data_IF_881417881119
#
_entry.id   IF_881417881119
#
_cell.length_a   1.000
_cell.length_b   1.000
_cell.length_c   1.000
_cell.angle_alpha   90.00
_cell.angle_beta   90.00
_cell.angle_gamma   90.00
#
_symmetry.space_group_name_H-M   'P 1'
#
loop_
_entity.id
_entity.type
_entity.pdbx_description
1 polymer ?
#
# COMPACT_ATOMS: atom_id res chain seq x y z
N UNK A 1 9.66 -16.73 24.24
CA UNK A 1 9.12 -18.02 23.17
C UNK A 1 7.75 -17.61 23.46
N UNK A 2 7.22 -16.35 22.39
CA UNK A 2 5.88 -16.38 22.31
C UNK A 2 5.14 -17.59 21.24
N UNK A 3 4.82 -18.53 21.87
CA UNK A 3 4.11 -20.04 21.14
C UNK A 3 3.11 -19.23 20.48
N UNK A 4 3.27 -19.65 18.86
CA UNK A 4 2.11 -19.29 17.55
C UNK A 4 1.25 -19.99 17.95
N UNK A 5 0.29 -19.81 17.69
CA UNK A 5 -1.13 -20.31 18.19
C UNK A 5 -1.41 -21.04 16.50
N UNK A 6 -0.91 -22.84 17.02
CA UNK A 6 -1.79 -23.44 15.57
C UNK A 6 -3.48 -23.08 14.90
N UNK A 7 -3.75 -22.08 15.53
CA UNK A 7 -5.10 -21.98 15.03
C UNK A 7 -5.59 -20.96 14.02
N UNK A 8 -6.25 -21.48 13.21
CA UNK A 8 -7.10 -21.03 11.81
C UNK A 8 -7.53 -20.22 11.96
N UNK A 9 -8.03 -19.29 11.36
CA UNK A 9 -9.27 -18.14 11.26
C UNK A 9 -10.74 -18.46 11.90
N UNK A 10 -10.94 -20.04 11.71
CA UNK A 10 -11.75 -20.78 11.94
C UNK A 10 -12.02 -20.77 13.64
N UNK A 11 -11.01 -21.25 14.48
CA UNK A 11 -10.47 -21.38 15.77
C UNK A 11 -11.11 -20.17 16.51
N UNK A 12 -11.26 -18.60 15.45
CA UNK A 12 -11.50 -17.50 16.48
C UNK A 12 -12.96 -18.08 17.19
N UNK A 13 -12.99 -17.43 17.92
CA UNK A 13 -14.51 -17.75 19.08
C UNK A 13 -15.33 -16.79 18.18
N UNK A 14 -16.89 -17.04 18.10
CA UNK A 14 -18.06 -16.55 17.87
C UNK A 14 -17.67 -15.02 18.32
N UNK A 15 -18.16 -13.98 17.58
CA UNK A 15 -17.97 -12.70 18.13
C UNK A 15 -18.88 -12.36 19.05
N UNK A 16 -18.73 -11.69 20.17
CA UNK A 16 -19.74 -11.48 21.02
C UNK A 16 -20.21 -9.63 21.01
N UNK A 17 -20.66 -9.30 21.83
CA UNK A 17 -21.34 -7.93 21.64
C UNK A 17 -20.13 -7.09 22.57
N UNK A 18 -19.36 -7.82 23.72
CA UNK A 18 -18.87 -7.28 24.36
C UNK A 18 -17.11 -7.12 23.23
N UNK A 19 -17.21 -8.06 22.91
CA UNK A 19 -15.73 -7.88 22.19
C UNK A 19 -16.03 -7.07 21.07
N UNK A 20 -16.85 -6.58 20.45
CA UNK A 20 -16.97 -5.62 19.61
C UNK A 20 -16.73 -4.18 19.81
N UNK A 21 -17.40 -4.06 21.13
CA UNK A 21 -17.09 -2.80 21.95
C UNK A 21 -15.44 -2.59 22.40
N UNK A 22 -14.91 -3.16 23.10
CA UNK A 22 -13.68 -3.41 23.71
C UNK A 22 -12.54 -4.28 23.14
N UNK A 23 -13.05 -5.07 22.03
CA UNK A 23 -11.71 -5.48 21.04
C UNK A 23 -11.80 -6.63 21.61
N UNK A 24 -11.77 -7.77 21.12
CA UNK A 24 -11.03 -9.05 21.12
C UNK A 24 -9.66 -9.19 21.27
N UNK A 25 -9.03 -9.29 22.69
CA UNK A 25 -7.42 -9.66 22.22
C UNK A 25 -7.12 -10.48 21.51
N UNK A 26 -7.43 -11.90 21.52
CA UNK A 26 -7.33 -12.35 20.44
C UNK A 26 -7.59 -12.41 19.04
N UNK A 27 -8.04 -11.43 18.61
CA UNK A 27 -8.27 -11.12 16.97
C UNK A 27 -7.20 -9.75 16.76
N UNK A 28 -7.12 -9.23 17.88
CA UNK A 28 -5.95 -8.28 17.98
C UNK A 28 -4.51 -8.88 17.87
N UNK A 29 -4.31 -10.13 18.78
CA UNK A 29 -3.12 -10.86 18.95
C UNK A 29 -2.88 -11.47 17.49
N UNK A 30 -3.74 -12.09 17.01
CA UNK A 30 -3.63 -12.36 15.43
C UNK A 30 -3.27 -11.68 14.49
N UNK A 31 -4.19 -10.71 14.32
CA UNK A 31 -3.51 -9.31 13.39
C UNK A 31 -2.34 -8.81 13.33
N UNK A 32 -1.65 -8.56 15.00
CA UNK A 32 -0.42 -8.72 15.04
C UNK A 32 0.81 -9.72 14.33
N UNK A 33 0.77 -11.01 14.71
CA UNK A 33 0.80 -11.87 14.43
C UNK A 33 0.79 -11.81 12.73
N UNK A 34 0.14 -12.18 12.09
CA UNK A 34 -0.11 -11.59 10.75
C UNK A 34 0.73 -10.53 10.22
N UNK A 35 0.51 -9.64 10.56
CA UNK A 35 1.00 -8.20 10.18
C UNK A 35 3.05 -8.75 10.36
N UNK A 36 3.41 -9.07 11.19
CA UNK A 36 4.90 -9.84 11.90
C UNK A 36 4.90 -10.54 10.39
N UNK A 37 4.20 -11.48 10.00
CA UNK A 37 4.53 -12.32 9.31
C UNK A 37 4.80 -11.98 7.74
N UNK A 38 3.75 -11.50 7.37
CA UNK A 38 3.31 -9.98 6.74
C UNK A 38 4.98 -9.61 6.23
N UNK A 39 5.29 -8.94 6.87
CA UNK A 39 6.52 -7.70 6.89
C UNK A 39 7.99 -8.60 6.77
N UNK A 40 7.59 -10.27 7.69
CA UNK A 40 8.84 -11.18 7.29
C UNK A 40 9.08 -11.52 5.75
N UNK A 41 7.78 -11.79 4.75
CA UNK A 41 7.70 -12.43 3.68
C UNK A 41 8.20 -11.16 2.97
N UNK A 42 7.75 -9.79 3.15
CA UNK A 42 7.89 -8.64 2.55
C UNK A 42 10.18 -8.73 2.50
N UNK A 43 9.98 -8.57 3.89
CA UNK A 43 11.53 -8.65 3.79
C UNK A 43 12.58 -9.50 3.82
N UNK A 44 11.91 -10.68 3.08
CA UNK A 44 12.19 -11.94 2.87
C UNK A 44 13.06 -11.66 1.29
N UNK A 45 12.12 -10.63 0.46
CA UNK A 45 12.51 -10.07 -1.06
C UNK A 45 13.85 -9.79 -1.04
N UNK A 46 14.56 -9.46 -1.62
CA UNK A 46 15.93 -9.12 -1.68
C UNK A 46 16.27 -7.70 -2.29
N UNK A 47 15.14 -7.50 -3.30
CA UNK A 47 14.31 -6.08 -4.07
C UNK A 47 14.56 -5.70 -2.37
N UNK A 48 13.54 -5.71 -1.31
CA UNK A 48 12.46 -4.75 -0.59
C UNK A 48 13.40 -3.35 -0.05
N UNK A 49 14.40 -3.71 0.32
CA UNK A 49 15.17 -2.67 0.59
C UNK A 49 15.76 -1.38 -0.45
N UNK A 50 15.92 -1.99 -1.85
CA UNK A 50 16.36 -1.17 -2.82
C UNK A 50 14.77 -1.07 -3.72
N UNK A 51 13.82 -1.12 -3.48
CA UNK A 51 12.57 -0.55 -4.22
C UNK A 51 12.62 1.08 -3.51
N UNK A 52 12.47 1.25 -2.67
CA UNK A 52 12.54 2.99 -2.19
C UNK A 52 13.18 3.76 -2.89
N UNK A 53 14.56 3.29 -3.04
CA UNK A 53 16.27 3.98 -4.06
C UNK A 53 15.52 3.50 -5.16
N UNK A 54 14.70 2.75 -6.01
CA UNK A 54 14.70 2.43 -7.61
C UNK A 54 13.75 3.45 -7.76
N UNK A 55 12.83 3.50 -6.59
CA UNK A 55 11.14 4.24 -7.26
C UNK A 55 11.42 5.88 -6.85
N UNK A 56 12.78 6.39 -6.39
CA UNK A 56 12.97 7.48 -6.25
C UNK A 56 13.58 8.07 -7.26
N UNK A 57 14.41 7.11 -7.96
CA UNK A 57 15.20 7.13 -8.92
C UNK A 57 14.50 7.20 -10.37
N UNK A 58 13.30 6.47 -10.79
CA UNK A 58 12.24 6.69 -11.51
C UNK A 58 11.65 7.88 -11.87
N UNK A 59 11.19 7.95 -10.60
CA UNK A 59 9.92 9.53 -10.13
C UNK A 59 11.36 10.94 -10.62
N UNK A 60 12.18 10.39 -10.63
CA UNK A 60 13.33 11.57 -10.86
C UNK A 60 13.30 12.43 -9.30
N UNK A 61 13.33 11.79 -8.45
CA UNK A 61 13.22 12.37 -7.09
C UNK A 61 14.96 12.24 -6.47
N UNK A 62 15.94 12.51 -7.61
CA UNK A 62 17.24 12.35 -7.55
C UNK A 62 17.67 14.21 -6.87
N UNK A 63 16.96 13.77 -5.70
CA UNK A 63 18.01 15.19 -4.80
C UNK A 63 19.11 14.82 -4.55
N UNK A 64 19.75 16.03 -4.97
CA UNK A 64 21.09 16.18 -4.68
C UNK A 64 21.14 15.84 -3.26
N UNK A 65 21.50 15.27 -2.66
CA UNK A 65 21.99 15.24 -1.44
C UNK A 65 23.41 16.07 -1.57
N UNK A 66 23.41 17.18 -1.19
CA UNK A 66 24.50 17.90 -1.03
C UNK A 66 25.60 17.12 -0.50
N UNK A 67 26.77 16.49 -1.37
CA UNK A 67 27.74 15.99 -1.41
C UNK A 67 28.19 16.85 -1.12
N UNK A 68 29.32 17.32 0.21
CA UNK A 68 29.68 18.90 0.11
C UNK A 68 31.12 18.59 -0.70
N UNK A 69 31.25 17.84 -1.55
CA UNK A 69 32.36 17.70 -2.34
C UNK A 69 32.38 17.97 -3.71
N UNK A 70 30.98 18.32 -4.34
CA UNK A 70 31.13 19.24 -5.45
C UNK A 70 30.96 20.50 -5.15
N UNK A 71 31.57 21.52 -5.56
CA UNK A 71 31.72 22.60 -5.42
C UNK A 71 30.08 23.46 -6.27
N UNK A 72 29.96 24.29 -5.55
CA UNK A 72 28.19 25.78 -5.44
C UNK A 72 28.69 25.60 -6.56
N UNK A 73 29.55 26.64 -7.31
CA UNK A 73 29.32 27.08 -8.58
C UNK A 73 29.74 26.17 -9.65
N UNK A 74 29.86 24.91 -9.82
CA UNK A 74 29.21 24.20 -10.96
C UNK A 74 27.69 24.00 -11.12
N UNK A 75 27.36 23.89 -12.82
CA UNK A 75 26.15 23.67 -12.72
C UNK A 75 25.83 21.96 -12.95
N UNK A 76 25.23 21.32 -11.73
CA UNK A 76 24.86 20.20 -12.21
C UNK A 76 23.55 19.85 -13.03
N UNK A 77 23.87 18.96 -13.77
CA UNK A 77 22.81 18.98 -14.50
C UNK A 77 23.04 17.15 -15.15
N UNK A 78 21.85 16.62 -14.54
CA UNK A 78 21.58 15.10 -14.18
C UNK A 78 20.67 14.58 -15.92
N UNK A 79 21.16 13.68 -16.12
CA UNK A 79 20.49 12.82 -17.55
C UNK A 79 19.84 11.86 -17.47
N UNK A 80 19.02 11.77 -16.65
CA UNK A 80 18.45 10.47 -16.20
C UNK A 80 17.55 9.58 -17.30
N UNK A 81 18.35 8.96 -18.33
CA UNK A 81 17.73 8.69 -19.52
C UNK A 81 16.98 7.11 -18.85
N UNK A 82 16.70 6.57 -17.75
CA UNK A 82 15.96 5.43 -17.00
C UNK A 82 14.62 5.84 -17.09
N UNK A 83 14.84 6.81 -16.01
CA UNK A 83 13.61 7.93 -16.00
C UNK A 83 12.70 7.73 -17.09
N UNK A 84 12.77 8.49 -18.69
CA UNK A 84 12.57 9.11 -19.71
C UNK A 84 12.10 7.21 -20.54
N UNK A 85 12.77 5.96 -20.37
CA UNK A 85 12.69 4.75 -20.86
C UNK A 85 11.56 4.42 -19.87
N UNK A 86 11.34 4.44 -18.70
CA UNK A 86 10.29 3.89 -17.77
C UNK A 86 9.24 4.30 -18.05
N UNK A 87 9.35 6.35 -18.26
CA UNK A 87 7.90 7.09 -18.47
C UNK A 87 7.39 6.42 -19.59
N UNK A 88 8.03 6.59 -20.79
CA UNK A 88 7.47 5.75 -22.29
C UNK A 88 7.04 4.73 -22.19
N UNK A 89 7.43 3.31 -21.37
CA UNK A 89 6.81 2.16 -21.35
C UNK A 89 5.26 2.43 -20.70
N UNK A 90 5.38 3.06 -19.56
CA UNK A 90 4.11 3.26 -18.51
C UNK A 90 3.05 4.08 -19.04
N UNK A 91 3.48 4.84 -20.23
CA UNK A 91 2.46 5.89 -21.44
C UNK A 91 2.40 4.97 -22.11
N UNK A 92 3.31 3.96 -22.50
CA UNK A 92 2.51 3.06 -24.12
C UNK A 92 1.38 2.24 -23.03
N UNK A 93 1.55 1.49 -21.78
CA UNK A 93 0.66 0.62 -21.46
C UNK A 93 -0.46 1.32 -20.66
N UNK A 94 -0.69 2.64 -20.57
CA UNK A 94 -1.44 3.35 -20.27
C UNK A 94 -2.53 3.69 -21.23
N UNK A 95 -2.01 3.91 -22.11
CA UNK A 95 -2.47 4.37 -23.43
C UNK A 95 -3.50 3.25 -23.95
N UNK A 96 -2.89 1.98 -23.70
CA UNK A 96 -3.81 0.63 -24.18
C UNK A 96 -5.16 0.80 -23.14
N UNK A 97 -5.66 1.77 -22.24
CA UNK A 97 -6.88 1.63 -21.57
C UNK A 97 -7.20 0.52 -21.20
N UNK A 98 -6.83 -0.66 -20.43
CA UNK A 98 -7.08 -1.70 -20.19
C UNK A 98 -8.42 -1.53 -19.80
N UNK A 99 -9.28 -1.64 -19.91
CA UNK A 99 -11.01 -1.92 -19.53
C UNK A 99 -11.59 -3.39 -19.50
N UNK A 100 -12.33 -3.09 -18.54
CA UNK A 100 -13.28 -4.70 -18.27
C UNK A 100 -14.57 -4.15 -19.14
N UNK A 101 -15.55 -5.44 -19.46
CA UNK A 101 -16.60 -5.64 -19.89
C UNK A 101 -17.71 -6.39 -18.90
N UNK A 102 -18.11 -6.70 -18.65
CA UNK A 102 -19.19 -7.47 -17.83
C UNK A 102 -19.86 -7.69 -19.23
N UNK A 103 -20.41 -8.63 -18.71
CA UNK A 103 -21.01 -10.13 -20.00
C UNK A 103 -21.90 -10.63 -19.31
N UNK A 104 -23.28 -10.41 -19.46
CA UNK A 104 -24.08 -11.34 -18.87
C UNK A 104 -24.84 -12.39 -20.13
N UNK A 105 -24.70 -13.69 -20.29
CA UNK A 105 -25.28 -15.17 -20.77
C UNK A 105 -26.65 -14.90 -21.10
N UNK A 106 -27.46 -14.08 -19.98
CA UNK A 106 -28.88 -14.40 -20.05
C UNK A 106 -29.30 -13.44 -20.67
N UNK A 107 -30.16 -13.28 -21.60
CA UNK A 107 -30.84 -12.27 -22.35
C UNK A 107 -31.45 -11.07 -21.94
N UNK A 108 -32.14 -11.53 -20.54
CA UNK A 108 -32.98 -11.09 -19.89
C UNK A 108 -32.32 -9.47 -19.29
N UNK A 109 -31.31 -9.77 -19.31
CA UNK A 109 -30.04 -9.12 -18.06
C UNK A 109 -28.79 -8.13 -18.73
N UNK A 110 -29.01 -8.46 -20.27
CA UNK A 110 -28.77 -7.38 -20.68
C UNK A 110 -27.89 -6.46 -21.42
N UNK A 111 -29.15 -5.44 -20.67
CA UNK A 111 -29.67 -4.42 -20.73
C UNK A 111 -28.54 -3.81 -19.45
N UNK A 112 -28.96 -4.59 -18.37
CA UNK A 112 -27.90 -4.43 -16.74
C UNK A 112 -26.51 -3.87 -17.41
N UNK A 113 -26.54 -5.31 -17.79
CA UNK A 113 -24.69 -5.69 -18.29
C UNK A 113 -23.94 -4.16 -18.85
N UNK A 114 -24.90 -3.67 -20.14
CA UNK A 114 -24.36 -2.64 -20.88
C UNK A 114 -24.48 -1.24 -20.30
N UNK A 115 -25.58 -1.27 -19.30
CA UNK A 115 -25.72 0.03 -18.14
C UNK A 115 -24.31 0.14 -17.28
N UNK A 116 -24.10 -1.06 -16.77
CA UNK A 116 -22.67 -1.23 -16.12
C UNK A 116 -21.43 -0.97 -16.88
N UNK A 117 -21.24 -1.20 -17.99
CA UNK A 117 -20.24 -1.07 -19.14
C UNK A 117 -20.23 0.06 -19.21
N UNK A 118 -21.02 1.00 -19.53
CA UNK A 118 -21.03 2.43 -19.48
C UNK A 118 -21.07 3.23 -18.63
N UNK A 119 -21.40 3.03 -17.53
CA UNK A 119 -21.01 3.61 -16.06
C UNK A 119 -19.64 3.27 -16.08
N UNK A 120 -18.47 2.43 -16.12
CA UNK A 120 -17.19 2.09 -15.50
C UNK A 120 -16.44 2.78 -16.75
N UNK A 121 -16.87 2.72 -18.09
CA UNK A 121 -16.05 4.28 -18.99
C UNK A 121 -16.46 5.59 -18.28
N UNK A 122 -17.44 5.79 -17.50
CA UNK A 122 -17.65 7.19 -17.44
C UNK A 122 -16.97 7.18 -16.48
N UNK A 123 -16.78 6.61 -15.25
CA UNK A 123 -15.88 6.26 -14.23
C UNK A 123 -14.53 5.94 -14.76
N UNK A 124 -13.51 5.61 -15.14
CA UNK A 124 -12.47 5.52 -15.90
C UNK A 124 -11.71 6.83 -16.40
N UNK A 125 -12.79 8.03 -17.19
CA UNK A 125 -12.38 9.31 -17.78
C UNK A 125 -12.44 10.14 -16.01
N UNK A 126 -13.34 9.81 -15.91
CA UNK A 126 -13.88 10.78 -14.45
C UNK A 126 -12.64 10.87 -13.54
N UNK A 127 -12.18 10.08 -13.04
CA UNK A 127 -11.52 9.77 -12.14
C UNK A 127 -10.38 9.04 -12.84
N UNK A 128 -9.42 9.47 -13.48
CA UNK A 128 -8.54 9.76 -13.71
C UNK A 128 -7.77 8.46 -14.08
N UNK A 129 -8.07 7.21 -14.17
CA UNK A 129 -7.87 5.57 -13.70
C UNK A 129 -6.23 5.71 -14.22
N UNK A 130 -6.46 6.13 -15.76
CA UNK A 130 -5.25 5.97 -16.15
C UNK A 130 -3.75 6.28 -15.53
N UNK A 131 -4.23 7.48 -14.44
CA UNK A 131 -2.90 8.09 -13.95
C UNK A 131 -2.73 7.64 -12.65
N UNK A 132 -3.42 6.64 -12.12
CA UNK A 132 -3.03 5.56 -10.88
C UNK A 132 -2.75 4.54 -11.54
N UNK A 133 -3.44 3.75 -12.58
CA UNK A 133 -2.53 2.80 -13.12
C UNK A 133 -1.48 3.08 -13.61
N UNK A 134 -0.79 4.31 -13.97
CA UNK A 134 0.31 4.36 -14.55
C UNK A 134 1.57 4.78 -13.02
N UNK A 135 0.59 5.28 -11.98
CA UNK A 135 1.89 4.99 -10.99
C UNK A 135 1.85 3.23 -10.08
N UNK A 136 0.87 2.48 -10.38
CA UNK A 136 1.11 1.60 -10.21
C UNK A 136 2.22 0.38 -10.88
N UNK A 137 1.92 0.70 -12.21
CA UNK A 137 2.78 0.32 -13.42
C UNK A 137 4.62 0.94 -13.01
N UNK A 138 4.50 1.84 -12.40
CA UNK A 138 5.94 2.42 -12.00
C UNK A 138 6.30 1.91 -10.84
N UNK A 139 5.38 1.51 -9.81
CA UNK A 139 6.00 0.58 -8.87
C UNK A 139 6.12 -0.97 -9.35
N UNK A 140 5.40 -1.60 -10.46
CA UNK A 140 5.65 -2.66 -10.87
C UNK A 140 6.90 -3.43 -11.48
N UNK A 141 7.23 -2.08 -12.44
CA UNK A 141 8.43 -1.83 -13.22
C UNK A 141 9.70 -2.26 -12.22
N UNK A 142 9.77 -1.32 -10.56
CA UNK A 142 10.69 -0.93 -10.38
C UNK A 142 10.63 -2.03 -9.40
N UNK A 143 9.71 -2.40 -8.47
CA UNK A 143 9.98 -3.44 -7.23
C UNK A 143 9.35 -4.82 -7.63
N UNK A 144 8.97 -5.14 -8.83
CA UNK A 144 8.54 -6.28 -9.29
C UNK A 144 7.13 -6.37 -9.37
N UNK A 145 6.39 -5.81 -8.18
CA UNK A 145 4.93 -5.65 -7.87
C UNK A 145 4.72 -4.47 -7.65
N UNK A 146 3.00 -4.38 -7.69
CA UNK A 146 2.41 -2.80 -8.10
C UNK A 146 1.23 -3.66 -7.38
N UNK A 147 0.72 -2.82 -6.36
CA UNK A 147 -1.00 -2.82 -6.09
C UNK A 147 -1.15 -1.57 -6.04
N UNK A 148 -2.89 -2.07 -6.39
CA UNK A 148 -4.49 -0.75 -6.74
C UNK A 148 -5.13 -1.21 -5.93
N UNK A 149 -5.50 -0.56 -4.63
CA UNK A 149 -7.10 -0.37 -4.49
C UNK A 149 -8.46 0.27 -5.13
N UNK A 150 -9.26 -0.21 -5.43
CA UNK A 150 -10.52 0.56 -5.09
C UNK A 150 -11.24 1.25 -4.07
N UNK A 151 -11.30 2.09 -4.02
CA UNK A 151 -11.79 2.33 -2.45
C UNK A 151 -13.30 3.38 -3.06
N UNK A 152 -14.03 3.21 -2.32
CA UNK A 152 -15.31 4.48 -1.54
C UNK A 152 -14.88 5.36 -1.38
N UNK A 153 -15.03 6.77 -2.30
CA UNK A 153 -14.86 8.07 -1.19
C UNK A 153 -16.51 8.49 -1.11
N UNK A 154 -16.54 8.99 -0.44
CA UNK A 154 -18.19 9.66 -0.40
C UNK A 154 -17.64 11.29 -0.53
N UNK A 155 -17.17 11.39 -0.57
CA UNK A 155 -16.59 12.90 -0.81
C UNK A 155 -15.88 13.50 -3.01
N UNK A 156 -15.72 12.35 -3.39
CA UNK A 156 -15.59 12.30 -4.36
C UNK A 156 -16.60 12.63 -5.54
N UNK A 157 -16.77 13.19 -6.17
CA UNK A 157 -17.82 13.87 -7.53
C UNK A 157 -19.26 13.78 -6.68
N UNK A 158 -20.68 13.22 -7.02
CA UNK A 158 -22.25 13.64 -6.98
C UNK A 158 -22.48 13.28 -6.25
N UNK A 159 -22.44 12.82 -4.55
CA UNK A 159 -22.43 12.01 -3.75
C UNK A 159 -21.65 10.72 -3.08
N UNK A 160 -20.31 10.44 -3.76
CA UNK A 160 -19.59 9.74 -3.70
C UNK A 160 -19.06 8.71 -4.91
N UNK A 161 -17.71 8.03 -5.03
CA UNK A 161 -17.56 7.40 -6.24
C UNK A 161 -16.30 6.42 -6.04
N UNK A 162 -16.33 5.50 -6.41
CA UNK A 162 -14.94 4.94 -6.51
C UNK A 162 -13.67 5.55 -6.63
N UNK A 163 -12.56 5.09 -6.10
CA UNK A 163 -11.36 6.10 -6.50
C UNK A 163 -9.67 4.86 -6.30
N UNK A 164 -9.30 4.71 -7.60
CA UNK A 164 -8.21 4.10 -7.99
C UNK A 164 -7.13 4.69 -7.01
N UNK A 165 -6.18 3.85 -5.67
CA UNK A 165 -5.29 4.64 -5.08
C UNK A 165 -3.67 3.55 -5.49
N UNK A 166 -3.20 3.91 -5.78
CA UNK A 166 -1.43 3.62 -5.78
C UNK A 166 -1.31 3.11 -4.60
N UNK A 167 -0.93 1.86 -4.22
CA UNK A 167 -0.42 1.57 -3.55
C UNK A 167 1.16 0.52 -3.23
N UNK A 168 2.15 1.38 -2.57
CA UNK A 168 3.69 0.86 -2.35
C UNK A 168 3.09 -0.84 -1.67
N UNK A 169 3.81 -1.78 -2.82
CA UNK A 169 4.01 -3.14 -2.81
C UNK A 169 4.36 -3.07 -1.26
N UNK A 170 5.11 -2.48 -0.32
CA UNK A 170 5.85 -2.51 0.67
C UNK A 170 4.11 -2.32 1.83
N UNK A 171 3.20 -1.83 1.88
CA UNK A 171 2.60 -1.65 2.66
C UNK A 171 1.43 -2.48 1.92
N UNK A 172 1.60 -3.70 1.73
CA UNK A 172 0.42 -4.29 1.39
C UNK A 172 0.98 -5.87 1.96
N UNK A 173 0.46 -6.01 2.90
CA UNK A 173 0.98 -7.56 3.71
C UNK A 173 0.03 -8.94 3.15
N UNK A 174 0.99 -9.65 2.96
CA UNK A 174 -0.04 -10.93 2.74
C UNK A 174 -0.22 -11.82 3.94
N UNK A 175 -1.03 -12.15 4.20
CA UNK A 175 -1.81 -13.51 5.02
C UNK A 175 -1.54 -14.50 4.30
N UNK A 176 -0.66 -15.16 5.18
CA UNK A 176 -0.16 -16.91 4.94
C UNK A 176 -0.76 -17.42 3.39
N UNK A 177 0.05 -16.46 2.26
CA UNK A 177 -0.04 -16.66 1.15
C UNK A 177 0.33 -18.28 0.61
N UNK A 178 -0.15 -18.50 -0.60
CA UNK A 178 -0.06 -19.19 -0.88
C UNK A 178 1.27 -19.24 -2.18
N UNK A 179 2.17 -20.66 -2.21
CA UNK A 179 2.94 -20.49 -2.97
C UNK A 179 2.80 -20.07 -4.63
N UNK A 180 1.32 -20.28 -5.10
CA UNK A 180 1.59 -19.97 -6.17
C UNK A 180 1.07 -18.55 -6.44
N UNK A 181 1.05 -18.03 -7.81
CA UNK A 181 1.31 -16.88 -8.18
C UNK A 181 -0.24 -15.63 -8.33
N UNK A 182 -1.38 -15.95 -7.58
CA UNK A 182 -2.35 -15.96 -7.18
C UNK A 182 -2.70 -15.51 -5.93
N UNK A 183 -3.50 -13.98 -5.98
CA UNK A 183 -3.67 -13.53 -4.47
C UNK A 183 -5.08 -13.93 -4.03
N UNK A 184 -6.02 -14.22 -5.04
CA UNK A 184 -6.88 -15.21 -4.22
C UNK A 184 -7.13 -15.95 -3.50
N UNK A 185 -5.74 -16.92 -3.47
CA UNK A 185 -5.44 -18.39 -2.80
C UNK A 185 -4.70 -17.82 -1.81
N UNK A 186 -4.92 -16.55 -1.34
CA UNK A 186 -4.54 -16.00 0.12
C UNK A 186 -5.31 -15.95 1.05
N UNK A 187 -5.12 -15.96 2.46
CA UNK A 187 -6.21 -16.39 3.74
C UNK A 187 -6.51 -14.63 3.94
N UNK A 188 -5.86 -13.80 3.31
CA UNK A 188 -6.01 -12.53 3.32
C UNK A 188 -5.06 -11.52 3.21
N UNK A 189 -5.34 -10.33 3.47
CA UNK A 189 -4.14 -8.97 3.26
C UNK A 189 -4.71 -8.34 4.17
N UNK A 190 -3.38 -7.50 4.82
CA UNK A 190 -3.37 -6.39 5.63
C UNK A 190 -3.10 -5.10 4.61
N UNK A 191 -3.74 -4.14 4.85
CA UNK A 191 -3.22 -3.07 3.98
C UNK A 191 -2.93 -1.85 5.12
N UNK A 192 -1.99 -0.79 4.91
CA UNK A 192 -1.08 0.05 6.19
C UNK A 192 -1.60 1.17 5.10
N UNK A 193 -2.14 2.02 5.49
CA UNK A 193 -1.99 4.11 4.98
C UNK A 193 -1.70 4.93 6.34
N UNK A 194 -0.64 5.75 5.98
CA UNK A 194 -0.87 6.64 6.75
C UNK A 194 -1.87 8.25 6.43
N UNK A 195 -2.10 8.57 7.12
CA UNK A 195 -3.39 9.42 7.05
C UNK A 195 -3.38 10.20 8.27
N UNK A 196 -3.62 12.12 7.87
CA UNK A 196 -2.89 12.60 8.95
C UNK A 196 -4.23 12.44 9.99
N UNK A 197 -4.23 12.77 11.14
CA UNK A 197 -5.68 12.29 12.36
C UNK A 197 -6.85 12.99 11.69
N UNK A 198 -6.60 14.41 11.44
CA UNK A 198 -7.83 15.25 10.67
C UNK A 198 -8.65 14.24 9.68
N UNK A 199 -7.59 13.67 8.91
CA UNK A 199 -8.28 12.77 7.94
C UNK A 199 -9.57 11.85 8.73
N UNK A 200 -8.42 11.29 9.50
CA UNK A 200 -9.17 9.55 10.13
C UNK A 200 -10.45 9.80 11.19
N UNK A 201 -10.54 11.54 11.76
CA UNK A 201 -11.58 11.46 12.48
C UNK A 201 -12.84 11.86 11.60
N UNK A 202 -12.50 12.46 10.30
CA UNK A 202 -13.72 12.27 9.11
C UNK A 202 -14.10 11.17 9.17
N UNK A 203 -13.59 10.15 8.69
CA UNK A 203 -13.53 8.94 8.39
C UNK A 203 -14.41 8.37 9.14
N UNK A 204 -13.89 8.36 10.35
CA UNK A 204 -14.63 7.34 11.30
C UNK A 204 -14.72 8.05 12.45
N UNK A 205 -15.79 8.94 12.18
CA UNK A 205 -16.15 10.11 13.27
C UNK A 205 -16.56 8.98 15.15
N UNK A 206 -16.97 7.91 15.07
CA UNK A 206 -17.53 7.07 15.98
C UNK A 206 -15.96 6.48 16.85
N UNK A 207 -14.95 6.97 16.15
CA UNK A 207 -13.47 6.02 16.78
C UNK A 207 -12.42 7.33 17.17
N UNK A 208 -13.38 8.56 16.79
CA UNK A 208 -12.09 9.83 16.78
C UNK A 208 -11.43 9.83 18.58
N UNK A 209 -12.04 9.42 19.28
CA UNK A 209 -11.50 9.22 20.88
C UNK A 209 -9.90 7.88 20.53
N UNK A 210 -9.91 7.40 19.88
CA UNK A 210 -8.75 5.65 19.60
C UNK A 210 -7.95 6.82 18.80
N UNK A 211 -7.72 8.16 17.87
CA UNK A 211 -6.73 8.85 17.26
C UNK A 211 -6.46 9.69 18.13
N UNK A 212 -5.11 9.14 19.23
CA UNK A 212 -4.13 9.73 19.68
C UNK A 212 -2.90 10.20 19.29
N UNK A 213 -2.25 12.12 18.37
CA UNK A 213 -1.42 12.06 18.32
C UNK A 213 -0.14 11.71 18.70
N UNK A 214 0.17 10.60 18.05
CA UNK A 214 1.58 10.45 18.75
C UNK A 214 1.67 8.44 18.37
N UNK A 215 1.84 8.26 17.39
CA UNK A 215 2.69 6.55 17.23
C UNK A 215 4.23 7.01 17.76
N UNK A 216 4.39 6.74 19.08
CA UNK A 216 5.59 6.84 19.65
C UNK A 216 6.49 6.62 18.41
N UNK A 217 6.34 5.50 17.77
CA UNK A 217 7.93 5.26 16.31
C UNK A 217 8.35 6.59 15.89
N UNK A 218 7.67 7.35 15.83
CA UNK A 218 7.67 8.42 14.56
C UNK A 218 8.74 9.76 14.80
N UNK A 219 8.71 10.04 16.50
CA UNK A 219 9.57 11.03 16.83
C UNK A 219 11.42 9.94 17.49
N UNK A 220 11.20 9.38 18.49
CA UNK A 220 12.35 8.56 18.32
C UNK A 220 12.91 7.92 17.30
N UNK A 221 12.33 7.69 16.34
CA UNK A 221 13.04 7.03 14.95
C UNK A 221 13.73 8.20 14.49
N UNK A 222 13.59 9.44 14.27
CA UNK A 222 13.80 10.91 13.58
C UNK A 222 15.34 11.16 14.50
N UNK A 223 15.57 11.02 15.90
CA UNK A 223 16.09 11.35 16.49
C UNK A 223 17.48 10.21 16.16
N UNK A 224 17.03 8.90 16.31
CA UNK A 224 17.76 7.49 16.62
C UNK A 224 18.85 7.69 14.92
N UNK A 225 17.84 8.24 13.70
CA UNK A 225 18.65 8.36 12.34
C UNK A 225 19.32 9.28 12.19
N UNK A 226 18.99 10.70 12.91
CA UNK A 226 20.33 11.84 13.13
C UNK A 226 21.56 11.51 13.53
N UNK A 227 21.65 10.63 14.60
CA UNK A 227 22.55 10.21 15.14
C UNK A 227 23.09 8.83 14.84
N UNK A 228 23.08 8.08 14.42
CA UNK A 228 23.16 7.33 12.98
C UNK A 228 23.72 7.54 11.42
N UNK A 229 22.98 8.73 11.21
CA UNK A 229 23.61 9.37 9.69
C UNK A 229 25.29 10.03 9.99
N UNK A 230 25.16 10.77 11.28
CA UNK A 230 26.65 11.00 11.71
C UNK A 230 28.01 9.89 11.82
N UNK A 231 27.47 8.83 12.23
CA UNK A 231 28.39 7.91 12.64
C UNK A 231 29.22 6.99 11.17
N UNK A 232 27.89 7.07 10.16
CA UNK A 232 28.01 6.30 8.78
C UNK A 232 28.97 7.51 8.32
N UNK A 233 28.57 8.52 7.99
CA UNK A 233 29.21 9.89 7.43
C UNK A 233 30.68 9.35 7.71
N UNK A 234 31.26 8.95 8.87
CA UNK A 234 32.84 8.87 9.14
C UNK A 234 34.02 8.21 9.05
N UNK A 235 32.76 6.56 8.33
CA UNK A 235 33.65 5.60 8.04
C UNK A 235 33.61 5.12 6.80
N UNK A 236 33.72 6.09 5.58
CA UNK A 236 33.19 5.86 3.98
C UNK A 236 34.58 6.04 3.62
N UNK A 237 35.57 5.37 2.95
CA UNK A 237 36.46 6.21 1.89
C UNK A 237 35.78 6.40 0.56
N UNK A 238 36.32 7.73 0.08
CA UNK A 238 35.87 8.60 -1.42
C UNK A 238 35.91 7.31 -2.63
N UNK A 239 35.49 7.14 -3.33
CA UNK A 239 35.87 6.44 -4.75
C UNK A 239 34.45 5.80 -5.21
N UNK A 240 33.21 5.97 -5.03
CA UNK A 240 32.48 5.36 -5.79
C UNK A 240 31.51 6.31 -6.20
N UNK A 241 31.12 6.61 -7.27
CA UNK A 241 30.09 7.65 -8.40
C UNK A 241 28.95 7.15 -8.32
N UNK A 242 28.35 5.74 -7.60
CA UNK A 242 27.21 5.22 -7.16
C UNK A 242 27.33 5.89 -5.42
N UNK A 243 28.06 7.00 -4.79
CA UNK A 243 28.25 7.06 -3.26
C UNK A 243 27.42 7.95 -2.73
N UNK A 244 26.38 8.86 -3.58
CA UNK A 244 25.41 9.82 -3.21
C UNK A 244 24.11 8.76 -3.06
N UNK A 245 23.92 7.68 -3.20
CA UNK A 245 22.80 6.52 -2.76
C UNK A 245 23.58 5.59 -1.87
N UNK A 246 24.10 5.40 -1.27
CA UNK A 246 24.47 4.52 -0.32
C UNK A 246 24.84 4.35 0.93
N UNK A 247 23.60 5.54 1.65
CA UNK A 247 22.73 5.07 3.37
C UNK A 247 21.42 4.44 3.02
N UNK A 248 21.46 3.29 3.64
CA UNK A 248 21.15 2.44 4.09
C UNK A 248 19.47 3.33 4.58
N UNK A 249 18.99 3.99 4.02
CA UNK A 249 17.21 4.15 4.61
C UNK A 249 16.79 2.64 5.24
N UNK A 250 16.43 2.14 5.90
CA UNK A 250 15.78 1.16 6.26
C UNK A 250 14.52 1.32 5.34
N UNK A 251 14.50 -0.12 4.68
CA UNK A 251 12.84 0.50 4.11
C UNK A 251 11.97 -0.03 5.07
N UNK A 252 11.55 1.32 6.24
CA UNK A 252 10.29 1.23 6.05
C UNK A 252 9.00 1.96 6.01
N UNK A 253 7.56 1.79 6.67
CA UNK A 253 7.05 2.55 5.66
C UNK A 253 6.99 4.19 5.76
N UNK A 254 6.69 4.55 4.56
CA UNK A 254 6.77 6.04 4.52
C UNK A 254 5.63 6.95 5.35
N UNK A 255 5.89 6.91 6.38
CA UNK A 255 4.55 7.72 7.44
C UNK A 255 4.86 9.26 7.54
N UNK A 256 4.50 10.20 7.53
CA UNK A 256 4.84 11.30 7.83
C UNK A 256 4.34 11.72 8.97
N UNK A 257 5.43 12.97 9.37
CA UNK A 257 5.38 13.62 11.17
C UNK A 257 3.85 13.87 11.52
N UNK A 258 3.41 12.88 12.60
CA UNK A 258 2.06 13.46 12.97
C UNK A 258 0.52 12.61 12.07
N UNK A 259 1.12 11.86 10.87
CA UNK A 259 0.22 10.67 10.90
C UNK A 259 0.17 9.59 11.56
N UNK A 260 -1.22 8.75 11.86
CA UNK A 260 -1.50 7.59 12.42
C UNK A 260 -1.42 6.43 11.04
N UNK A 261 -0.49 5.66 11.42
CA UNK A 261 -0.81 4.26 10.68
C UNK A 261 -2.12 3.35 10.83
N UNK A 262 -2.81 3.50 9.77
CA UNK A 262 -4.45 3.15 9.62
C UNK A 262 -4.09 1.72 9.18
N UNK A 263 -4.49 0.71 10.05
CA UNK A 263 -4.20 -1.12 9.22
C UNK A 263 -5.59 -1.58 9.08
N UNK A 264 -5.97 -1.99 7.87
CA UNK A 264 -7.12 -2.83 7.33
C UNK A 264 -6.78 -4.22 6.72
N UNK A 265 -7.18 -5.25 7.72
CA UNK A 265 -7.15 -6.72 7.26
C UNK A 265 -8.10 -7.22 6.42
N UNK A 266 -8.55 -7.49 5.28
CA UNK A 266 -9.13 -8.20 4.54
C UNK A 266 -9.02 -9.79 4.83
N UNK A 267 -9.80 -10.57 5.03
CA UNK A 267 -9.61 -11.98 5.37
C UNK A 267 -10.42 -12.41 4.37
N UNK A 268 -10.03 -13.47 3.73
CA UNK A 268 -10.74 -14.25 2.81
C UNK A 268 -12.07 -14.97 3.67
N UNK A 269 -13.61 -14.63 3.67
CA UNK A 269 -14.51 -15.51 4.15
C UNK A 269 -14.99 -16.69 2.96
N UNK A 270 -14.51 -18.33 3.35
CA UNK A 270 -14.87 -19.25 2.88
C UNK A 270 -16.11 -19.62 3.49
N UNK A 271 -17.10 -18.82 4.12
CA UNK A 271 -18.71 -19.10 4.07
C UNK A 271 -19.52 -18.56 3.06
N UNK A 272 -20.25 -20.15 2.71
CA UNK A 272 -20.99 -20.26 1.22
C UNK A 272 -22.11 -19.66 2.20
N UNK A 273 -23.22 -18.82 1.60
CA UNK A 273 -24.76 -18.71 1.76
C UNK A 273 -25.03 -20.19 1.57
N UNK A 274 -25.03 -21.09 2.28
CA UNK A 274 -26.78 -22.26 2.02
C UNK A 274 -27.76 -22.19 2.64
N UNK A 275 -28.33 -20.76 2.61
CA UNK A 275 -29.18 -20.34 2.43
C UNK A 275 -30.06 -19.58 1.57
N UNK A 276 -31.34 -20.14 1.40
CA UNK A 276 -32.11 -18.72 0.67
C UNK A 276 -32.08 -17.34 1.24
N UNK A 277 -32.26 -17.12 2.14
CA UNK A 277 -31.81 -16.00 2.91
C UNK A 277 -30.56 -15.09 2.64
N UNK A 278 -30.85 -13.81 2.66
CA UNK A 278 -29.99 -12.87 2.36
C UNK A 278 -28.71 -12.83 4.00
N UNK A 279 -27.71 -13.30 3.49
CA UNK A 279 -26.80 -13.02 4.98
C UNK A 279 -25.86 -11.69 4.42
N UNK A 280 -26.05 -11.04 5.45
CA UNK A 280 -25.72 -9.50 5.46
C UNK A 280 -23.98 -9.46 5.80
N UNK A 281 -23.00 -9.39 4.44
CA UNK A 281 -21.94 -9.74 4.22
C UNK A 281 -20.96 -8.76 4.81
N UNK A 282 -19.84 -8.87 5.69
CA UNK A 282 -19.12 -7.79 6.68
C UNK A 282 -20.10 -6.88 6.96
N UNK A 283 -19.37 -7.20 8.30
CA UNK A 283 -19.87 -5.97 9.71
C UNK A 283 -18.43 -5.33 9.85
#
# INVERSE_FOLDING_TARGET
>A
MAEFSSSGITDLPSVTVDTILRGDPRVLGFVKEAEQEGDRINADDPSYEKIERAQRYVVGDQRQRIDKSVPSYLPKVILNESRKVVQAHVSALTDLKPLFKFVSENPAFQFHADLVNKRIVAWWVTQMVDVALGETIKYAIVGGTGDMGVEWDPSAGLGGENVCIPRDPRDTLPLRPSNQRDPQLWQGLTLRDGLPVNALRAKYPAYEHLFSKGSSDSTLSRLRGRFRSIVTALQRPVGDTLSGLTDPVKAGPRFSAGSVVLRRTYLADLTKNLTANPIDMGK
#
